data_IF_765473392741
#
_entry.id   IF_765473392741
#
_cell.length_a   1.000
_cell.length_b   1.000
_cell.length_c   1.000
_cell.angle_alpha   90.00
_cell.angle_beta   90.00
_cell.angle_gamma   90.00
#
_symmetry.space_group_name_H-M   'P 1'
#
loop_
_entity.id
_entity.type
_entity.pdbx_description
1 polymer ?
#
# COMPACT_ATOMS: atom_id res chain seq x y z
N UNK A 1 -3.73 21.87 4.39
CA UNK A 1 -2.38 21.10 4.79
C UNK A 1 -1.59 20.27 3.70
N UNK A 2 -2.66 19.09 3.92
CA UNK A 2 -1.84 17.98 2.53
C UNK A 2 -2.06 18.11 0.97
N UNK A 3 -3.29 19.07 1.07
CA UNK A 3 -3.24 19.28 -0.80
C UNK A 3 -2.31 20.18 -1.51
N UNK A 4 -1.72 20.73 -0.59
CA UNK A 4 -0.42 21.78 -0.38
C UNK A 4 0.74 20.90 -0.23
N UNK A 5 0.98 20.22 0.15
CA UNK A 5 2.19 18.89 0.11
C UNK A 5 2.08 17.79 -1.07
N UNK A 6 0.89 17.42 -1.30
CA UNK A 6 0.93 16.80 -2.71
C UNK A 6 1.22 17.88 -3.71
N UNK A 7 0.75 18.66 -4.19
CA UNK A 7 0.63 19.79 -5.21
C UNK A 7 2.73 20.44 -5.12
N UNK A 8 3.31 20.65 -4.08
CA UNK A 8 4.32 20.80 -3.86
C UNK A 8 5.37 20.01 -4.43
N UNK A 9 4.88 18.25 -4.26
CA UNK A 9 5.71 16.89 -4.28
C UNK A 9 5.74 16.78 -5.94
N UNK A 10 4.48 16.85 -6.50
CA UNK A 10 3.80 16.59 -7.75
C UNK A 10 4.46 17.85 -8.35
N UNK A 11 4.55 19.03 -8.14
CA UNK A 11 5.62 20.03 -9.13
C UNK A 11 7.17 19.61 -9.50
N UNK A 12 7.56 19.30 -8.39
CA UNK A 12 8.99 18.59 -8.16
C UNK A 12 9.11 17.78 -9.72
N UNK A 13 8.59 17.41 -10.34
CA UNK A 13 8.36 16.22 -11.05
C UNK A 13 7.89 16.81 -12.55
N UNK A 14 7.29 18.28 -12.51
CA UNK A 14 6.78 19.19 -13.32
C UNK A 14 5.35 18.64 -13.60
N UNK A 15 4.79 17.89 -12.91
CA UNK A 15 3.13 17.71 -12.98
C UNK A 15 1.96 18.76 -12.38
N UNK A 16 1.02 19.24 -12.73
CA UNK A 16 -0.35 20.06 -13.04
C UNK A 16 -0.62 19.40 -12.13
N UNK A 17 -1.23 19.61 -10.50
CA UNK A 17 -1.99 18.97 -9.91
C UNK A 17 -3.37 19.87 -10.30
N UNK A 18 -4.57 19.18 -10.05
CA UNK A 18 -6.33 19.37 -9.93
C UNK A 18 -6.92 19.17 -8.91
N UNK A 19 -7.37 19.78 -7.89
CA UNK A 19 -8.30 19.61 -6.68
C UNK A 19 -9.48 19.41 -6.86
N UNK A 20 -10.02 18.44 -6.53
CA UNK A 20 -11.78 18.74 -6.52
C UNK A 20 -12.05 17.97 -5.25
N UNK A 21 -12.78 18.71 -3.86
CA UNK A 21 -13.39 18.63 -2.66
C UNK A 21 -14.27 17.41 -2.37
N UNK A 22 -14.87 16.77 -3.42
CA UNK A 22 -15.88 16.39 -3.34
C UNK A 22 -15.82 15.31 -4.19
N UNK A 23 -16.39 14.48 -4.17
CA UNK A 23 -16.58 13.24 -5.45
C UNK A 23 -17.54 13.52 -6.87
N UNK A 24 -18.49 14.15 -6.39
CA UNK A 24 -19.42 14.74 -7.86
C UNK A 24 -18.14 16.05 -8.27
N UNK A 25 -18.14 16.68 -7.99
CA UNK A 25 -17.11 17.58 -8.37
C UNK A 25 -15.31 17.47 -9.12
N UNK A 26 -15.23 16.23 -8.70
CA UNK A 26 -14.07 15.16 -9.20
C UNK A 26 -14.42 14.51 -10.73
N UNK A 27 -15.72 13.83 -10.48
CA UNK A 27 -16.34 13.24 -11.71
C UNK A 27 -16.63 14.73 -12.59
N UNK A 28 -17.69 15.61 -12.50
CA UNK A 28 -17.70 16.50 -13.70
C UNK A 28 -16.19 16.65 -13.82
N UNK A 29 -15.35 16.95 -13.33
CA UNK A 29 -13.86 17.36 -13.59
C UNK A 29 -13.46 16.45 -14.91
N UNK A 30 -13.56 14.93 -14.99
CA UNK A 30 -13.34 14.07 -15.68
C UNK A 30 -13.77 14.47 -17.36
N UNK A 31 -15.10 15.23 -17.64
CA UNK A 31 -15.66 15.72 -18.76
C UNK A 31 -15.26 16.95 -19.03
N UNK A 32 -14.08 17.95 -18.42
CA UNK A 32 -13.73 18.96 -18.93
C UNK A 32 -12.64 18.57 -19.73
N UNK A 33 -11.72 19.69 -20.52
CA UNK A 33 -10.45 19.64 -21.56
C UNK A 33 -9.45 19.36 -20.34
N UNK A 34 -9.54 19.71 -18.76
CA UNK A 34 -8.43 19.73 -18.04
C UNK A 34 -8.43 17.78 -17.67
N UNK A 35 -9.88 17.66 -17.47
CA UNK A 35 -9.93 16.21 -17.71
C UNK A 35 -9.49 15.19 -18.14
N UNK A 36 -10.09 15.47 -19.47
CA UNK A 36 -9.32 14.97 -20.02
C UNK A 36 -7.87 14.43 -19.89
N UNK A 37 -7.57 15.65 -19.81
CA UNK A 37 -5.50 15.22 -19.93
C UNK A 37 -4.87 15.12 -18.35
N UNK A 38 -5.83 14.16 -17.99
CA UNK A 38 -5.44 13.60 -16.26
C UNK A 38 -4.27 12.42 -17.13
N UNK A 39 -3.10 12.21 -16.04
CA UNK A 39 -2.29 11.04 -15.93
C UNK A 39 -3.12 10.32 -15.17
N UNK A 40 -3.28 10.76 -14.28
CA UNK A 40 -3.33 9.51 -13.06
C UNK A 40 -4.16 10.61 -11.87
N UNK A 41 -5.30 9.62 -11.05
CA UNK A 41 -6.34 10.18 -10.29
C UNK A 41 -5.63 9.73 -8.45
N UNK A 42 -5.58 10.89 -7.71
CA UNK A 42 -5.04 10.47 -6.79
C UNK A 42 -5.87 10.30 -5.35
N UNK A 43 -6.98 9.70 -5.03
CA UNK A 43 -8.39 9.85 -4.54
C UNK A 43 -7.53 9.55 -3.18
N UNK A 44 -7.81 10.58 -2.02
CA UNK A 44 -8.23 10.32 -0.59
C UNK A 44 -9.39 10.28 0.16
N UNK A 45 -8.91 9.21 0.68
CA UNK A 45 -10.35 8.30 1.47
C UNK A 45 -9.63 8.19 3.07
N UNK A 46 -9.61 9.34 3.71
CA UNK A 46 -9.52 9.59 5.25
C UNK A 46 -11.18 9.51 5.87
N UNK A 47 -12.12 9.67 5.16
CA UNK A 47 -13.51 9.08 5.82
C UNK A 47 -13.67 7.81 6.26
N UNK A 48 -14.14 7.19 7.54
CA UNK A 48 -14.40 6.19 7.37
C UNK A 48 -15.87 5.34 6.86
N UNK A 49 -16.25 6.88 6.50
CA UNK A 49 -17.87 6.42 5.69
C UNK A 49 -18.04 6.72 4.73
N UNK A 50 -16.81 7.16 3.70
CA UNK A 50 -16.62 7.36 2.39
C UNK A 50 -17.06 5.69 1.34
N UNK A 51 -17.40 5.59 0.99
CA UNK A 51 -17.84 4.61 -0.37
C UNK A 51 -16.56 4.59 -1.22
N UNK A 52 -15.35 4.50 -1.09
CA UNK A 52 -14.43 4.34 -2.31
C UNK A 52 -14.50 3.54 -2.97
N UNK A 53 -15.17 2.50 -2.56
CA UNK A 53 -15.02 1.44 -3.48
C UNK A 53 -16.32 1.56 -5.08
N UNK A 54 -17.78 2.37 -4.37
CA UNK A 54 -18.69 2.78 -5.35
C UNK A 54 -17.73 4.20 -6.29
N UNK A 55 -16.97 4.74 -5.60
CA UNK A 55 -16.06 5.96 -6.48
C UNK A 55 -15.25 5.60 -7.27
N UNK A 56 -14.67 4.17 -6.69
CA UNK A 56 -13.22 4.05 -7.69
C UNK A 56 -14.51 3.21 -9.08
N UNK A 57 -15.41 2.20 -8.67
CA UNK A 57 -16.25 2.03 -9.76
C UNK A 57 -16.67 2.90 -11.25
N UNK A 58 -17.18 3.77 -10.42
CA UNK A 58 -17.33 4.96 -10.91
C UNK A 58 -16.53 5.94 -11.78
N UNK A 59 -15.49 6.30 -11.52
CA UNK A 59 -13.91 6.69 -11.99
C UNK A 59 -13.69 5.55 -13.43
N UNK A 60 -13.99 4.13 -13.20
CA UNK A 60 -13.23 3.21 -13.78
C UNK A 60 -14.61 2.97 -15.11
N UNK A 61 -16.11 3.11 -14.86
CA UNK A 61 -16.68 3.66 -16.14
C UNK A 61 -16.39 4.22 -16.78
N UNK A 62 -16.19 5.74 -16.37
CA UNK A 62 -15.76 6.87 -16.79
C UNK A 62 -14.17 7.16 -17.68
N UNK A 63 -13.55 6.22 -16.98
CA UNK A 63 -12.25 6.47 -17.63
C UNK A 63 -11.62 5.41 -17.17
N UNK A 64 -11.75 4.05 -18.17
CA UNK A 64 -11.25 2.70 -17.93
C UNK A 64 -9.89 2.34 -17.68
N UNK A 65 -8.89 3.36 -18.32
CA UNK A 65 -7.61 3.17 -18.35
C UNK A 65 -6.68 4.48 -17.28
N UNK A 66 -7.73 4.96 -16.67
CA UNK A 66 -7.18 6.64 -15.84
C UNK A 66 -5.92 6.00 -14.59
N UNK A 67 -5.37 5.82 -14.34
CA UNK A 67 -4.59 5.33 -13.39
C UNK A 67 -5.29 6.06 -12.19
N UNK A 68 -6.04 5.27 -10.85
CA UNK A 68 -6.11 5.22 -9.58
C UNK A 68 -5.42 5.00 -8.47
N UNK A 69 -4.65 6.16 -7.74
CA UNK A 69 -3.75 5.58 -6.54
C UNK A 69 -4.99 5.98 -5.39
N UNK A 70 -5.08 5.13 -4.33
CA UNK A 70 -5.92 5.44 -3.02
C UNK A 70 -4.95 5.74 -2.25
N UNK A 71 -5.36 7.14 -1.08
CA UNK A 71 -4.45 7.07 -0.31
C UNK A 71 -5.77 7.06 1.07
N UNK A 72 -5.46 5.95 2.07
CA UNK A 72 -5.59 5.97 3.33
C UNK A 72 -5.10 6.48 4.51
N UNK A 73 -5.45 6.65 5.46
CA UNK A 73 -5.05 6.50 7.18
C UNK A 73 -4.58 5.41 7.76
N UNK A 74 -5.88 4.24 7.10
CA UNK A 74 -5.66 3.07 7.55
C UNK A 74 -4.97 1.85 6.36
N UNK A 75 -4.28 1.40 7.17
CA UNK A 75 -3.02 0.80 6.21
C UNK A 75 -3.68 -0.91 6.69
N UNK A 76 -4.99 -1.28 6.49
CA UNK A 76 -5.25 -2.84 7.18
C UNK A 76 -5.02 -3.21 5.57
N UNK A 77 -4.83 -4.73 5.74
CA UNK A 77 -4.87 -5.59 4.40
C UNK A 77 -6.09 -5.68 3.95
N UNK A 78 -7.28 -5.39 4.91
CA UNK A 78 -8.60 -5.89 3.99
C UNK A 78 -8.91 -4.75 3.01
N UNK A 79 -8.40 -3.13 3.75
CA UNK A 79 -8.83 -1.78 2.88
C UNK A 79 -8.10 -1.99 1.59
N UNK A 80 -6.92 -2.39 1.14
CA UNK A 80 -6.47 -2.43 0.15
C UNK A 80 -6.38 -3.31 -0.67
N UNK A 81 -7.19 -4.75 -0.21
CA UNK A 81 -7.68 -5.74 -0.89
C UNK A 81 -8.71 -5.36 -1.13
N UNK A 82 -9.61 -4.04 -1.33
CA UNK A 82 -11.16 -4.26 -1.20
C UNK A 82 -10.72 -2.97 -2.12
N UNK A 83 -9.70 -2.07 -2.46
CA UNK A 83 -9.72 -0.91 -2.95
C UNK A 83 -9.09 -1.47 -4.43
N UNK A 84 -8.05 -2.52 -3.88
CA UNK A 84 -7.84 -3.38 -5.66
C UNK A 84 -8.78 -3.77 -6.54
N UNK A 85 -9.29 -4.59 -5.75
CA UNK A 85 -10.61 -4.95 -6.23
C UNK A 85 -12.11 -3.91 -6.92
N UNK A 86 -11.98 -2.98 -6.06
CA UNK A 86 -12.97 -1.94 -7.19
C UNK A 86 -12.28 -1.25 -8.04
N UNK A 87 -11.01 -1.53 -8.54
CA UNK A 87 -10.08 -0.98 -10.07
C UNK A 87 -9.26 -0.11 -9.37
N UNK A 88 -8.85 0.05 -8.26
CA UNK A 88 -7.59 1.19 -7.73
C UNK A 88 -6.40 0.31 -8.70
N UNK A 89 -5.55 1.44 -8.95
CA UNK A 89 -4.44 1.08 -9.70
C UNK A 89 -3.32 0.65 -8.53
N UNK A 90 -3.49 1.12 -7.79
CA UNK A 90 -2.07 1.24 -5.74
C UNK A 90 -2.92 1.85 -5.09
N UNK A 91 -2.63 1.76 -3.97
CA UNK A 91 -2.70 1.85 -2.12
C UNK A 91 -1.95 2.57 -1.91
N UNK A 92 -1.55 4.01 -0.98
CA UNK A 92 -0.68 4.62 -0.42
C UNK A 92 -1.26 4.97 1.23
N UNK A 93 -0.43 4.25 2.26
CA UNK A 93 -0.81 4.29 3.35
C UNK A 93 -0.01 5.86 3.93
N UNK A 94 -0.81 6.77 4.84
CA UNK A 94 -0.70 7.72 5.14
C UNK A 94 0.29 7.32 6.67
N UNK A 95 1.19 8.89 7.14
CA UNK A 95 1.89 9.68 6.91
C UNK A 95 2.77 9.51 5.09
N UNK A 96 2.70 10.10 4.41
CA UNK A 96 2.97 10.21 2.53
C UNK A 96 4.57 10.49 2.79
N UNK A 97 5.28 9.80 2.46
CA UNK A 97 6.65 10.33 2.33
C UNK A 97 6.75 10.88 0.60
N UNK A 98 7.41 11.34 0.65
CA UNK A 98 7.32 12.26 -1.38
C UNK A 98 7.63 11.25 -2.15
N UNK A 99 8.98 10.64 -1.95
CA UNK A 99 9.67 9.66 -2.90
C UNK A 99 8.43 8.69 -3.35
N UNK A 100 7.91 8.07 -2.01
CA UNK A 100 6.73 7.56 -2.20
C UNK A 100 5.51 7.22 -3.12
N UNK A 101 4.99 8.94 -3.20
CA UNK A 101 4.05 9.24 -3.76
C UNK A 101 5.02 9.42 -4.99
N UNK A 102 5.71 10.00 -5.25
CA UNK A 102 6.35 9.85 -7.00
C UNK A 102 6.77 9.01 -7.42
N UNK A 103 7.25 7.71 -6.75
CA UNK A 103 7.65 6.66 -7.49
C UNK A 103 6.02 5.72 -8.05
N UNK A 104 4.85 5.91 -6.99
CA UNK A 104 3.73 5.06 -7.14
C UNK A 104 3.16 5.83 -8.61
N UNK A 105 3.59 7.57 -8.52
CA UNK A 105 2.71 7.94 -9.29
C UNK A 105 3.52 8.14 -11.11
N UNK A 106 4.66 7.65 -11.03
CA UNK A 106 5.89 7.81 -12.28
C UNK A 106 5.20 6.11 -12.82
N UNK A 107 5.43 5.38 -11.68
CA UNK A 107 4.74 3.72 -12.49
C UNK A 107 3.09 3.54 -12.77
N UNK A 108 2.22 4.32 -11.94
CA UNK A 108 0.92 4.31 -12.70
C UNK A 108 1.01 4.82 -13.80
N UNK A 109 1.88 6.56 -14.34
CA UNK A 109 1.29 6.67 -15.21
C UNK A 109 2.26 6.44 -16.68
N UNK A 110 3.80 5.45 -16.09
CA UNK A 110 4.45 4.87 -17.39
C UNK A 110 3.91 3.28 -17.69
N UNK A 111 2.83 3.08 -17.39
CA UNK A 111 2.18 2.41 -17.89
C UNK A 111 2.87 0.74 -17.54
N UNK A 112 3.45 0.76 -16.49
CA UNK A 112 4.05 -0.03 -15.90
C UNK A 112 3.17 -0.69 -14.70
N UNK A 113 2.21 -1.50 -15.70
CA UNK A 113 0.96 -2.27 -14.70
C UNK A 113 1.54 -2.68 -13.27
N UNK A 114 0.81 -2.68 -12.37
CA UNK A 114 0.99 -3.71 -11.20
C UNK A 114 1.75 -5.39 -10.47
N UNK A 115 1.85 -6.03 -11.83
CA UNK A 115 2.40 -6.89 -12.55
C UNK A 115 3.89 -6.57 -11.85
N UNK A 116 4.20 -5.81 -11.90
CA UNK A 116 6.11 -5.48 -11.29
C UNK A 116 6.69 -5.04 -9.95
N UNK A 117 5.13 -3.76 -10.07
CA UNK A 117 5.28 -3.88 -8.58
C UNK A 117 4.86 -4.58 -7.83
N UNK A 118 5.51 -5.15 -7.32
CA UNK A 118 5.41 -6.80 -6.27
C UNK A 118 4.40 -5.70 -4.77
N UNK A 119 3.55 -6.28 -4.68
CA UNK A 119 2.75 -5.85 -3.66
C UNK A 119 3.44 -5.38 -2.29
N UNK A 120 3.09 -4.15 -2.02
CA UNK A 120 3.80 -3.93 -0.44
C UNK A 120 3.35 -4.69 0.24
N UNK A 121 2.40 -5.58 0.48
CA UNK A 121 2.05 -6.70 1.18
C UNK A 121 3.58 -7.80 0.78
N UNK A 122 3.81 -7.88 -0.35
CA UNK A 122 4.99 -8.99 -0.40
C UNK A 122 6.53 -8.48 0.36
N UNK A 123 6.27 -7.14 0.47
CA UNK A 123 7.26 -6.18 1.28
C UNK A 123 7.00 -6.13 2.64
N UNK A 124 5.56 -6.48 3.12
CA UNK A 124 5.41 -6.46 4.26
C UNK A 124 4.76 -7.95 4.46
N UNK A 125 5.44 -8.92 3.58
CA UNK A 125 5.24 -10.48 3.44
C UNK A 125 6.14 -10.97 2.75
N UNK A 126 7.11 -10.15 2.54
CA UNK A 126 8.63 -10.84 2.28
C UNK A 126 8.88 -11.15 4.11
N UNK A 127 8.79 -12.93 3.91
CA UNK A 127 9.30 -13.17 5.28
C UNK A 127 10.65 -12.81 6.14
N UNK A 128 10.16 -12.05 7.11
CA UNK A 128 11.31 -11.25 7.83
C UNK A 128 12.33 -12.77 8.08
N UNK A 129 13.74 -12.28 7.35
CA UNK A 129 14.86 -13.54 7.56
C UNK A 129 15.37 -12.92 9.16
N UNK A 130 15.35 -14.47 9.87
CA UNK A 130 15.46 -14.57 11.25
C UNK A 130 16.60 -13.10 11.89
N UNK A 131 17.84 -12.44 11.44
CA UNK A 131 18.24 -11.35 11.24
C UNK A 131 17.64 -10.12 11.22
N UNK A 132 16.72 -9.45 10.58
CA UNK A 132 15.72 -8.87 10.77
C UNK A 132 14.59 -8.63 11.74
N UNK A 133 14.61 -9.77 12.37
CA UNK A 133 13.80 -10.05 13.59
C UNK A 133 13.92 -8.84 14.94
N UNK A 134 13.62 -7.87 14.68
CA UNK A 134 14.20 -7.00 15.91
C UNK A 134 13.59 -7.11 17.28
N UNK A 135 14.45 -7.37 17.85
CA UNK A 135 14.64 -7.99 19.80
C UNK A 135 15.95 -8.29 20.30
N UNK A 136 16.10 -7.34 21.29
CA UNK A 136 17.14 -7.37 22.44
C UNK A 136 17.51 -8.42 23.35
N UNK A 137 16.45 -8.61 24.03
CA UNK A 137 16.56 -9.43 24.99
C UNK A 137 17.13 -11.18 25.07
N UNK A 138 17.84 -11.62 25.65
CA UNK A 138 18.53 -12.76 25.36
C UNK A 138 18.02 -13.75 25.47
N UNK A 139 16.66 -14.08 26.35
CA UNK A 139 15.79 -15.34 25.92
C UNK A 139 14.81 -15.18 24.53
N UNK A 140 14.82 -14.05 23.87
CA UNK A 140 14.19 -14.07 22.57
C UNK A 140 14.94 -14.58 21.62
N UNK A 141 16.87 -13.54 21.48
CA UNK A 141 17.46 -14.25 20.82
C UNK A 141 17.77 -15.56 20.71
N UNK A 142 17.73 -16.27 21.92
CA UNK A 142 17.86 -17.93 21.73
C UNK A 142 16.65 -18.69 21.41
N UNK A 143 15.20 -17.83 21.64
CA UNK A 143 14.49 -18.29 20.89
C UNK A 143 14.29 -18.66 19.39
N UNK A 144 14.40 -17.55 18.88
CA UNK A 144 14.66 -17.32 17.07
C UNK A 144 16.38 -18.40 16.87
N UNK A 145 17.35 -18.50 17.42
CA UNK A 145 18.18 -19.11 17.22
C UNK A 145 18.06 -20.47 17.10
N UNK A 146 16.93 -21.61 18.02
CA UNK A 146 16.44 -22.43 18.14
C UNK A 146 15.67 -22.54 16.67
N UNK A 147 14.42 -21.73 16.92
CA UNK A 147 13.66 -21.92 15.66
C UNK A 147 14.36 -21.99 14.01
N UNK A 148 15.45 -20.88 13.95
CA UNK A 148 15.90 -20.81 12.68
C UNK A 148 16.92 -22.55 12.46
N UNK A 149 17.37 -23.13 13.66
CA UNK A 149 17.63 -24.61 13.87
C UNK A 149 16.81 -25.56 13.09
N UNK A 150 15.46 -25.49 13.88
CA UNK A 150 14.14 -26.43 13.17
C UNK A 150 14.02 -26.23 12.04
N UNK A 151 13.62 -24.97 11.71
CA UNK A 151 13.68 -24.60 10.29
C UNK A 151 14.38 -24.87 9.58
N UNK A 152 15.99 -24.68 9.13
CA UNK A 152 16.56 -25.73 8.27
C UNK A 152 16.53 -27.19 8.39
N UNK A 153 16.39 -28.02 9.91
CA UNK A 153 15.88 -29.23 10.14
C UNK A 153 14.76 -29.43 9.24
N UNK A 154 13.97 -28.74 8.97
CA UNK A 154 12.74 -29.00 8.25
C UNK A 154 11.81 -30.16 9.42
N UNK A 155 11.86 -29.95 10.91
CA UNK A 155 11.31 -30.41 11.83
C UNK A 155 9.84 -29.96 12.71
N UNK A 156 9.16 -30.40 12.97
CA UNK A 156 7.58 -29.42 13.30
C UNK A 156 8.21 -28.51 14.49
N UNK A 157 7.78 -27.29 14.56
CA UNK A 157 7.69 -26.48 15.44
C UNK A 157 6.58 -25.76 15.94
N UNK A 158 6.06 -26.30 17.25
CA UNK A 158 5.47 -25.41 18.38
C UNK A 158 6.06 -24.13 18.91
N UNK A 159 5.02 -22.84 18.26
CA UNK A 159 5.43 -22.00 19.25
C UNK A 159 4.72 -21.06 20.17
N UNK A 160 5.29 -20.94 21.23
CA UNK A 160 4.05 -20.63 22.51
C UNK A 160 4.42 -19.33 23.17
N UNK A 161 3.37 -18.46 23.77
CA UNK A 161 3.79 -17.20 24.24
C UNK A 161 2.63 -16.46 24.16
N UNK A 162 2.51 -15.59 25.25
CA UNK A 162 1.70 -14.65 25.20
C UNK A 162 1.01 -13.96 24.08
N UNK A 163 -0.77 -13.48 24.30
CA UNK A 163 -1.08 -13.05 22.63
C UNK A 163 0.06 -11.61 22.63
N UNK A 164 -0.42 -11.15 21.37
CA UNK A 164 0.78 -10.16 20.94
C UNK A 164 2.14 -9.99 20.93
N UNK A 165 2.97 -10.87 21.57
CA UNK A 165 4.17 -11.07 21.43
C UNK A 165 4.66 -11.73 20.36
N UNK A 166 4.50 -11.66 18.58
CA UNK A 166 4.93 -11.50 18.16
C UNK A 166 5.22 -13.35 17.16
N UNK A 167 4.52 -13.90 17.40
CA UNK A 167 4.31 -15.46 17.34
C UNK A 167 4.48 -15.47 16.19
N UNK A 168 3.03 -15.02 15.04
CA UNK A 168 2.99 -15.02 13.71
C UNK A 168 4.58 -14.71 12.90
N UNK A 169 5.03 -13.36 12.99
CA UNK A 169 6.93 -13.12 12.53
C UNK A 169 7.62 -14.30 12.64
N UNK A 170 7.54 -14.75 13.93
CA UNK A 170 8.39 -16.27 14.28
C UNK A 170 8.09 -17.20 13.16
N UNK A 171 6.61 -17.64 13.44
CA UNK A 171 6.37 -18.42 12.34
C UNK A 171 6.46 -18.46 11.08
N UNK A 172 6.14 -16.41 10.31
CA UNK A 172 6.72 -17.17 9.27
C UNK A 172 8.23 -16.67 9.20
N UNK A 173 8.87 -16.39 9.95
CA UNK A 173 10.63 -16.47 9.54
C UNK A 173 10.92 -18.27 9.64
N UNK A 174 10.21 -18.93 10.05
CA UNK A 174 10.65 -20.18 10.21
C UNK A 174 9.69 -21.01 8.66
N UNK A 175 8.67 -20.42 8.68
CA UNK A 175 8.44 -21.05 6.94
C UNK A 175 8.89 -20.82 6.03
N UNK A 176 9.40 -19.59 5.91
CA UNK A 176 10.49 -18.66 4.62
C UNK A 176 11.79 -19.76 4.76
N UNK A 177 12.47 -20.16 5.93
CA UNK A 177 13.51 -20.64 6.23
C UNK A 177 13.20 -22.32 6.19
N UNK A 178 12.46 -22.89 5.55
CA UNK A 178 12.15 -24.47 5.22
C UNK A 178 12.23 -24.66 3.89
#
# INVERSE_FOLDING_TARGET
AQRRLVAAIAARRGWRTIFASEAETGIATLGTPDGMALDAILLDHSSPDADAAGLIGELRTRRPQLPILMLTANGSVANAVNAMRSGATDFLVKPLAAERLLAALEAAVGGKTAGELRPLTEKLSAPLAFDEIVGSAPLFRAALAIAAKAARARVPVLIEGESGVGKEVVAEAVHAAC
#
